data_IF_020442550828
#
_entry.id   IF_020442550828
#
_cell.length_a   1.000
_cell.length_b   1.000
_cell.length_c   1.000
_cell.angle_alpha   90.00
_cell.angle_beta   90.00
_cell.angle_gamma   90.00
#
_symmetry.space_group_name_H-M   'P 1'
#
loop_
_entity.id
_entity.type
_entity.pdbx_description
1 polymer ?
#
# COMPACT_ATOMS: atom_id res chain seq x y z
N UNK A 1 -16.04 -5.49 32.73
CA UNK A 1 -16.37 -4.84 31.44
C UNK A 1 -17.94 -4.52 31.84
N UNK A 2 -18.29 -3.14 32.15
CA UNK A 2 -19.79 -2.64 32.08
C UNK A 2 -20.60 -2.39 31.69
N UNK A 3 -21.88 -3.15 31.49
CA UNK A 3 -22.67 -3.31 30.00
C UNK A 3 -23.18 -2.08 30.20
N UNK A 4 -23.30 -0.81 29.29
CA UNK A 4 -24.24 0.15 29.23
C UNK A 4 -24.80 -0.13 28.10
N UNK A 5 -26.07 -0.25 28.91
CA UNK A 5 -27.40 -0.45 28.71
C UNK A 5 -28.04 1.47 27.70
N UNK A 6 -27.56 1.20 26.42
CA UNK A 6 -28.25 2.50 25.71
C UNK A 6 -29.58 2.63 25.39
N UNK A 7 -30.63 1.76 26.00
CA UNK A 7 -31.95 1.93 25.98
C UNK A 7 -32.29 2.88 27.13
N UNK A 8 -31.56 3.00 28.28
CA UNK A 8 -31.88 3.06 29.33
C UNK A 8 -31.48 4.70 29.82
N UNK A 9 -30.11 5.58 28.54
CA UNK A 9 -29.83 6.24 29.01
C UNK A 9 -30.65 7.48 27.95
N UNK A 10 -30.70 8.44 28.53
CA UNK A 10 -31.37 9.96 27.76
C UNK A 10 -30.47 10.30 27.00
N UNK A 11 -30.96 11.17 25.49
CA UNK A 11 -29.91 11.54 24.44
C UNK A 11 -28.81 12.34 24.68
N UNK A 12 -29.17 12.93 25.88
CA UNK A 12 -27.90 13.93 26.24
C UNK A 12 -26.98 13.39 26.93
N UNK A 13 -27.13 12.66 27.49
CA UNK A 13 -26.06 11.46 28.67
C UNK A 13 -25.20 10.23 27.16
N UNK A 14 -26.39 9.72 26.40
CA UNK A 14 -25.40 9.15 25.07
C UNK A 14 -24.45 10.09 24.71
N UNK A 15 -24.49 11.39 24.47
CA UNK A 15 -23.74 12.19 23.77
C UNK A 15 -22.54 12.79 24.74
N UNK A 16 -22.41 12.31 25.57
CA UNK A 16 -21.32 12.69 27.02
C UNK A 16 -20.50 11.57 26.80
N UNK A 17 -21.29 10.05 26.89
CA UNK A 17 -20.66 8.74 27.04
C UNK A 17 -20.22 8.61 25.27
N UNK A 18 -20.76 9.28 24.36
CA UNK A 18 -20.03 9.01 22.94
C UNK A 18 -18.70 10.32 23.02
N UNK A 19 -18.70 10.98 23.61
CA UNK A 19 -17.87 12.04 23.56
C UNK A 19 -16.67 11.41 24.45
N UNK A 20 -16.75 10.82 26.02
CA UNK A 20 -15.84 10.24 26.32
C UNK A 20 -15.04 9.08 25.90
N UNK A 21 -15.88 8.04 25.24
CA UNK A 21 -15.72 7.15 24.01
C UNK A 21 -14.25 7.64 23.19
N UNK A 22 -14.94 8.92 22.51
CA UNK A 22 -14.01 9.62 21.18
C UNK A 22 -12.87 9.86 21.73
N UNK A 23 -12.82 10.77 22.96
CA UNK A 23 -12.03 11.39 23.98
C UNK A 23 -10.72 10.22 24.30
N UNK A 24 -11.25 9.04 24.56
CA UNK A 24 -10.42 8.25 24.94
C UNK A 24 -9.64 7.31 23.87
N UNK A 25 -10.40 7.23 22.84
CA UNK A 25 -9.83 6.96 21.21
C UNK A 25 -9.10 7.48 21.09
N UNK A 26 -9.08 8.95 20.72
CA UNK A 26 -8.28 10.08 20.48
C UNK A 26 -7.13 10.64 20.97
N UNK A 27 -7.00 10.17 22.31
CA UNK A 27 -6.01 10.39 23.93
C UNK A 27 -5.08 8.81 23.07
N UNK A 28 -5.35 7.60 22.88
CA UNK A 28 -4.97 6.59 22.34
C UNK A 28 -4.34 6.83 21.21
N UNK A 29 -5.14 7.66 20.49
CA UNK A 29 -4.08 7.63 18.91
C UNK A 29 -3.44 8.40 18.75
N UNK A 30 -3.63 9.33 20.22
CA UNK A 30 -2.72 10.41 19.99
C UNK A 30 -0.97 9.58 20.53
N UNK A 31 -1.45 9.21 21.31
CA UNK A 31 -0.27 8.21 22.32
C UNK A 31 0.34 7.51 21.42
N UNK A 32 0.33 6.39 20.32
CA UNK A 32 0.39 5.80 19.36
C UNK A 32 1.26 6.76 18.66
N UNK A 33 0.70 7.81 17.60
CA UNK A 33 1.43 8.77 17.22
C UNK A 33 2.26 9.14 17.76
N UNK A 34 2.79 10.07 19.19
CA UNK A 34 3.93 10.28 19.61
C UNK A 34 4.90 9.15 19.53
N UNK A 35 4.76 8.26 20.20
CA UNK A 35 5.73 6.82 20.56
C UNK A 35 6.12 5.97 19.15
N UNK A 36 5.07 6.21 18.45
CA UNK A 36 5.70 5.41 17.33
C UNK A 36 4.68 3.83 17.40
N UNK A 37 4.18 3.14 16.54
CA UNK A 37 3.58 1.97 16.72
C UNK A 37 4.34 0.95 16.93
N UNK A 38 5.53 0.64 17.20
CA UNK A 38 6.75 0.09 17.37
C UNK A 38 7.04 -0.13 18.98
N UNK A 39 6.81 1.15 19.31
CA UNK A 39 7.30 1.44 20.51
C UNK A 39 5.82 0.53 21.47
N UNK A 40 4.65 1.51 20.86
CA UNK A 40 3.63 0.55 21.61
C UNK A 40 3.22 -0.58 21.88
N UNK A 41 3.33 -1.00 20.39
CA UNK A 41 3.50 -2.63 20.75
C UNK A 41 4.57 -3.35 21.62
N UNK A 42 5.69 -2.59 21.59
CA UNK A 42 6.60 -3.52 22.05
C UNK A 42 6.20 -3.50 23.71
N UNK A 43 5.54 -1.92 24.14
CA UNK A 43 5.17 -1.97 25.66
C UNK A 43 4.44 -2.58 26.19
N UNK A 44 3.35 -2.88 24.96
CA UNK A 44 2.09 -3.72 24.71
C UNK A 44 2.33 -5.59 25.37
N UNK A 45 3.55 -5.81 24.76
CA UNK A 45 3.57 -6.99 24.27
C UNK A 45 4.70 -7.13 25.90
N UNK A 46 5.64 -6.06 26.96
CA UNK A 46 6.13 -6.26 27.79
C UNK A 46 4.99 -6.39 28.97
N UNK A 47 4.10 -5.41 28.64
CA UNK A 47 2.92 -5.33 29.53
C UNK A 47 1.87 -7.02 29.97
N UNK A 48 2.22 -7.47 28.85
CA UNK A 48 1.66 -8.60 28.80
C UNK A 48 1.95 -10.07 29.06
N UNK A 49 3.67 -9.52 29.83
CA UNK A 49 4.69 -10.44 29.85
C UNK A 49 5.00 -11.54 29.18
N UNK A 50 5.37 -10.89 27.71
CA UNK A 50 5.32 -12.08 26.41
C UNK A 50 6.63 -11.79 26.46
N UNK A 51 7.83 -11.29 27.01
CA UNK A 51 9.01 -11.04 27.24
C UNK A 51 9.81 -11.72 28.20
N UNK A 52 8.61 -12.30 29.07
CA UNK A 52 8.89 -13.20 30.06
C UNK A 52 9.32 -15.25 29.90
N UNK A 53 10.40 -15.60 30.51
CA UNK A 53 10.58 -17.27 29.87
C UNK A 53 10.55 -16.75 28.47
N UNK A 54 11.26 -16.28 27.29
CA UNK A 54 11.21 -16.49 26.42
C UNK A 54 12.67 -17.69 26.33
N UNK A 55 12.37 -18.58 24.99
CA UNK A 55 12.88 -19.66 24.47
C UNK A 55 14.21 -19.53 24.69
N UNK A 56 15.34 -20.29 25.23
CA UNK A 56 16.75 -19.64 24.87
C UNK A 56 16.90 -18.26 26.13
N UNK A 57 16.36 -17.80 26.92
CA UNK A 57 16.58 -16.97 28.27
C UNK A 57 17.76 -17.59 28.49
N UNK A 58 18.93 -16.19 28.85
CA UNK A 58 20.26 -17.41 29.45
C UNK A 58 21.37 -17.84 28.24
N UNK A 59 20.47 -17.98 27.12
CA UNK A 59 21.97 -18.95 26.69
C UNK A 59 22.84 -18.16 25.79
N UNK A 60 23.97 -18.04 25.54
CA UNK A 60 24.80 -17.53 24.45
C UNK A 60 24.24 -17.49 23.10
N UNK A 61 24.19 -16.33 22.60
CA UNK A 61 24.07 -16.46 21.43
C UNK A 61 24.76 -16.80 20.26
N UNK A 62 24.16 -17.69 19.33
CA UNK A 62 25.10 -19.03 18.52
C UNK A 62 25.70 -17.97 17.51
N UNK A 63 26.99 -17.64 17.41
CA UNK A 63 27.60 -16.70 16.08
C UNK A 63 27.60 -17.69 15.17
N UNK A 64 27.91 -18.88 15.77
CA UNK A 64 27.63 -19.54 14.10
C UNK A 64 26.62 -19.40 13.14
N UNK A 65 25.49 -19.27 13.94
CA UNK A 65 24.52 -19.14 12.63
C UNK A 65 24.48 -17.65 11.73
N UNK A 66 24.93 -16.83 12.32
CA UNK A 66 25.41 -15.06 11.99
C UNK A 66 26.44 -15.69 11.22
N UNK A 67 27.67 -15.93 11.29
CA UNK A 67 29.04 -16.01 10.31
C UNK A 67 28.36 -17.04 9.16
N UNK A 68 27.46 -17.91 9.04
CA UNK A 68 27.18 -18.62 7.78
C UNK A 68 26.13 -18.13 7.14
N UNK A 69 25.30 -17.59 8.08
CA UNK A 69 24.10 -17.44 6.83
C UNK A 69 24.12 -15.63 6.59
N UNK A 70 24.70 -14.89 7.61
CA UNK A 70 24.72 -13.22 7.26
C UNK A 70 23.32 -12.61 8.03
N UNK A 71 23.22 -11.39 8.49
CA UNK A 71 22.64 -10.70 9.37
C UNK A 71 20.94 -10.54 8.67
N UNK A 72 21.11 -10.79 7.22
CA UNK A 72 19.85 -10.24 6.46
C UNK A 72 19.06 -11.60 6.49
N UNK A 73 19.67 -13.23 6.49
CA UNK A 73 18.90 -14.23 6.36
C UNK A 73 18.32 -14.45 7.95
N UNK A 74 19.07 -14.41 8.68
CA UNK A 74 18.75 -14.52 10.18
C UNK A 74 17.39 -14.02 10.55
N UNK A 75 17.57 -12.25 10.58
CA UNK A 75 16.28 -11.72 10.30
C UNK A 75 15.19 -12.36 9.51
N UNK A 76 15.35 -12.73 8.02
CA UNK A 76 14.17 -13.13 7.51
C UNK A 76 13.86 -14.36 8.32
N UNK A 77 14.60 -15.40 8.77
CA UNK A 77 14.32 -16.40 9.47
C UNK A 77 13.01 -16.24 10.39
N UNK A 78 13.53 -14.91 11.26
CA UNK A 78 12.51 -14.89 12.77
C UNK A 78 11.51 -13.91 12.15
N UNK A 79 10.98 -13.39 11.15
CA UNK A 79 10.39 -12.75 10.74
C UNK A 79 9.48 -13.90 10.22
N UNK A 80 9.81 -15.25 9.32
CA UNK A 80 9.30 -16.55 9.03
C UNK A 80 8.60 -16.94 10.18
N UNK A 81 9.14 -17.20 11.37
CA UNK A 81 9.43 -17.65 12.84
C UNK A 81 7.81 -17.41 13.30
N UNK A 82 7.77 -16.12 13.39
CA UNK A 82 6.84 -15.04 13.75
C UNK A 82 5.16 -15.26 12.99
N UNK A 83 5.38 -15.53 11.74
CA UNK A 83 4.74 -16.03 10.48
C UNK A 83 4.59 -14.08 9.61
N UNK A 84 5.87 -13.65 10.36
CA UNK A 84 5.78 -11.91 9.65
C UNK A 84 6.60 -11.79 7.95
N UNK A 85 6.17 -11.88 6.91
CA UNK A 85 6.35 -11.40 5.99
C UNK A 85 7.82 -10.33 5.74
N UNK A 86 8.99 -11.24 4.79
CA UNK A 86 9.98 -10.28 4.59
C UNK A 86 10.06 -9.25 3.79
N UNK A 87 10.22 -7.81 4.27
CA UNK A 87 10.13 -6.76 3.63
C UNK A 87 10.28 -6.81 2.24
N UNK A 88 11.22 -7.24 1.24
CA UNK A 88 11.05 -7.98 0.36
C UNK A 88 10.03 -8.28 -0.72
N UNK A 89 9.55 -9.21 0.22
CA UNK A 89 8.49 -10.01 -0.60
C UNK A 89 7.22 -8.83 -0.34
N UNK A 90 7.06 -8.00 0.57
CA UNK A 90 6.06 -6.89 0.71
C UNK A 90 6.12 -5.80 0.14
N UNK A 91 6.80 -5.51 -0.57
CA UNK A 91 7.55 -4.43 -2.02
C UNK A 91 7.26 -4.76 -3.20
N UNK A 92 7.79 -6.59 -3.01
CA UNK A 92 7.42 -6.69 -4.47
C UNK A 92 5.78 -6.89 -4.68
N UNK A 93 5.01 -7.33 -3.68
CA UNK A 93 3.14 -7.21 -3.92
C UNK A 93 2.73 -5.62 -4.16
N UNK A 94 3.61 -5.19 -2.98
CA UNK A 94 3.09 -3.66 -3.93
C UNK A 94 3.50 -2.95 -4.78
N UNK A 95 4.14 -3.35 -5.41
CA UNK A 95 4.73 -3.33 -6.98
C UNK A 95 3.61 -3.91 -8.11
N UNK A 96 3.32 -5.19 -7.84
CA UNK A 96 2.42 -6.27 -8.62
C UNK A 96 0.97 -5.41 -8.48
N UNK A 97 0.58 -4.82 -7.06
CA UNK A 97 -1.16 -3.91 -7.38
C UNK A 97 -0.73 -2.92 -7.78
N UNK A 98 0.17 -2.17 -7.69
CA UNK A 98 0.30 -1.05 -8.57
C UNK A 98 0.08 -1.50 -9.82
N UNK A 99 1.18 -2.83 -10.67
CA UNK A 99 1.11 -2.91 -11.91
C UNK A 99 -0.37 -3.14 -12.40
N UNK A 100 -1.18 -3.83 -11.33
CA UNK A 100 -2.16 -4.21 -11.58
C UNK A 100 -3.72 -3.78 -11.78
N UNK A 101 -3.46 -2.40 -11.19
CA UNK A 101 -4.52 -1.39 -10.81
C UNK A 101 -4.38 0.03 -12.52
N UNK A 102 -2.70 -0.18 -12.59
CA UNK A 102 -2.52 0.41 -14.20
C UNK A 102 -3.21 -0.41 -14.99
N UNK A 103 -3.42 -1.63 -15.04
CA UNK A 103 -3.09 -2.70 -16.77
C UNK A 103 -5.15 -2.12 -16.18
N UNK A 104 -5.52 -2.93 -14.98
CA UNK A 104 -7.08 -2.65 -15.04
C UNK A 104 -7.59 -1.74 -15.67
N UNK A 105 -6.90 -0.32 -15.37
CA UNK A 105 -7.20 1.41 -16.08
C UNK A 105 -7.64 1.22 -17.67
N UNK A 106 -6.13 0.72 -17.95
CA UNK A 106 -5.68 0.93 -19.18
C UNK A 106 -7.02 -0.22 -20.09
N UNK A 107 -7.29 -1.43 -19.46
CA UNK A 107 -8.35 -2.13 -20.32
C UNK A 107 -9.52 -1.58 -20.37
N UNK A 108 -9.71 -0.73 -18.89
CA UNK A 108 -11.10 0.11 -18.90
C UNK A 108 -11.27 1.24 -20.35
N UNK A 109 -9.99 2.29 -20.47
CA UNK A 109 -9.77 3.00 -20.95
C UNK A 109 -9.84 2.43 -22.54
N UNK A 110 -9.14 1.28 -22.99
CA UNK A 110 -9.25 0.97 -24.20
C UNK A 110 -10.90 0.28 -24.52
N UNK A 111 -11.37 -0.30 -23.72
CA UNK A 111 -12.81 -0.78 -23.94
C UNK A 111 -13.86 0.48 -24.25
N UNK A 112 -13.65 1.32 -23.62
CA UNK A 112 -14.11 2.96 -23.68
C UNK A 112 -13.58 3.32 -25.16
N UNK A 113 -12.59 3.43 -25.34
CA UNK A 113 -12.19 3.87 -26.72
C UNK A 113 -12.66 3.36 -28.00
N UNK A 114 -12.54 1.86 -27.66
CA UNK A 114 -13.38 0.85 -28.36
C UNK A 114 -14.98 1.15 -29.10
N UNK A 115 -16.17 1.31 -27.93
CA UNK A 115 -16.95 1.80 -27.60
C UNK A 115 -17.12 3.14 -28.50
N UNK A 116 -16.39 4.18 -27.87
CA UNK A 116 -16.73 5.69 -28.75
C UNK A 116 -16.69 5.52 -30.38
N UNK A 117 -15.47 4.52 -30.33
CA UNK A 117 -14.74 4.80 -31.89
C UNK A 117 -16.20 3.78 -32.94
N UNK A 118 -17.09 3.09 -32.94
CA UNK A 118 -18.36 3.00 -33.05
C UNK A 118 -19.15 4.20 -33.11
N UNK A 119 -19.58 5.24 -32.44
CA UNK A 119 -20.24 6.26 -32.23
C UNK A 119 -19.58 7.08 -33.47
N UNK A 120 -20.51 8.20 -34.23
CA UNK A 120 -20.91 8.84 -35.00
C UNK A 120 -20.34 10.20 -34.24
N UNK A 121 -19.23 10.77 -34.69
CA UNK A 121 -18.69 11.79 -34.07
C UNK A 121 -19.67 13.46 -33.96
N UNK A 122 -20.35 13.60 -35.01
CA UNK A 122 -21.37 14.57 -34.99
C UNK A 122 -22.64 14.68 -33.57
N UNK A 123 -23.14 13.48 -34.04
CA UNK A 123 -23.90 13.12 -33.13
C UNK A 123 -23.85 13.14 -31.90
N UNK A 124 -22.63 12.61 -31.04
CA UNK A 124 -22.29 12.33 -29.86
C UNK A 124 -20.39 12.63 -29.22
N UNK A 125 -20.71 14.50 -29.79
CA UNK A 125 -19.27 15.49 -29.65
C UNK A 125 -18.92 15.33 -28.29
N UNK A 126 -19.89 15.19 -27.45
CA UNK A 126 -20.52 15.64 -26.26
C UNK A 126 -19.87 14.27 -25.14
N UNK A 127 -19.74 12.99 -25.50
CA UNK A 127 -18.82 12.10 -25.14
C UNK A 127 -17.70 11.71 -25.54
N UNK A 128 -17.52 12.10 -26.27
CA UNK A 128 -15.72 12.30 -27.43
C UNK A 128 -15.20 12.97 -26.30
N UNK A 129 -15.44 14.35 -26.22
CA UNK A 129 -14.88 15.87 -25.32
C UNK A 129 -14.81 14.63 -23.55
N UNK A 130 -15.92 14.42 -23.45
CA UNK A 130 -15.46 13.51 -22.07
C UNK A 130 -14.22 12.39 -21.57
N UNK A 131 -14.31 11.72 -22.90
CA UNK A 131 -13.22 10.63 -23.10
C UNK A 131 -12.29 11.39 -23.19
N UNK A 132 -12.07 12.33 -23.74
CA UNK A 132 -10.39 12.91 -24.11
C UNK A 132 -9.83 13.14 -22.75
N UNK A 133 -10.99 14.18 -21.99
CA UNK A 133 -10.75 15.03 -20.76
C UNK A 133 -10.12 14.00 -19.90
N UNK A 134 -10.83 12.45 -19.73
CA UNK A 134 -10.43 12.01 -18.87
C UNK A 134 -8.95 11.09 -18.70
N UNK A 135 -8.79 10.79 -20.42
CA UNK A 135 -7.39 10.03 -20.70
C UNK A 135 -6.56 11.21 -20.60
N UNK A 136 -6.89 12.41 -20.65
CA UNK A 136 -5.65 13.77 -20.11
C UNK A 136 -5.62 13.90 -19.33
N UNK A 137 -6.28 13.89 -18.26
CA UNK A 137 -6.41 13.39 -16.24
C UNK A 137 -5.63 12.41 -15.74
N UNK A 138 -5.82 11.19 -16.49
CA UNK A 138 -5.33 9.99 -16.18
C UNK A 138 -3.69 9.87 -16.47
N UNK A 139 -3.37 11.05 -17.69
CA UNK A 139 -2.18 11.00 -18.39
C UNK A 139 -0.91 11.15 -17.39
N UNK A 140 -1.75 12.36 -16.07
CA UNK A 140 -0.81 12.61 -14.71
C UNK A 140 -1.03 11.85 -13.78
N UNK A 141 -1.93 10.77 -13.66
CA UNK A 141 -1.96 9.62 -12.44
C UNK A 141 -1.00 8.97 -13.39
N UNK A 142 -1.22 8.28 -14.23
CA UNK A 142 -0.77 7.34 -14.81
C UNK A 142 1.15 7.85 -14.50
N UNK A 143 1.54 8.91 -15.05
CA UNK A 143 3.04 9.13 -14.67
C UNK A 143 3.36 8.97 -13.92
N UNK A 144 2.63 9.48 -12.18
CA UNK A 144 2.76 9.33 -11.08
C UNK A 144 3.19 8.02 -10.28
N UNK A 145 1.92 6.94 -10.94
CA UNK A 145 2.28 5.44 -10.78
C UNK A 145 3.47 4.79 -10.90
N UNK A 146 4.08 5.06 -12.05
CA UNK A 146 5.05 4.15 -12.92
C UNK A 146 6.01 5.05 -12.39
N UNK A 147 5.99 6.02 -12.21
CA UNK A 147 7.37 6.84 -10.99
C UNK A 147 7.19 6.06 -9.56
N UNK A 148 6.41 5.56 -8.98
CA UNK A 148 5.90 5.06 -7.85
C UNK A 148 6.42 4.17 -7.94
N UNK A 149 5.79 2.83 -9.17
CA UNK A 149 6.32 2.13 -9.29
C UNK A 149 7.98 1.70 -8.83
N UNK A 150 8.87 2.53 -10.24
CA UNK A 150 10.39 2.61 -10.07
C UNK A 150 10.92 2.48 -8.89
N UNK A 151 10.43 3.89 -8.29
CA UNK A 151 11.00 3.95 -6.79
C UNK A 151 10.86 2.95 -6.13
N UNK A 152 9.89 1.99 -6.01
CA UNK A 152 9.90 0.97 -4.60
C UNK A 152 10.53 -0.30 -5.99
N UNK A 153 10.74 -0.38 -7.29
CA UNK A 153 11.50 -1.34 -7.80
C UNK A 153 12.86 -0.91 -7.52
N UNK A 154 13.27 0.18 -7.12
CA UNK A 154 14.78 0.62 -7.03
C UNK A 154 15.27 0.21 -5.48
N UNK A 155 13.81 0.43 -4.26
CA UNK A 155 14.10 -0.26 -3.14
C UNK A 155 14.41 -1.10 -2.93
N UNK A 156 13.65 -2.11 -3.68
CA UNK A 156 13.87 -3.68 -3.55
C UNK A 156 14.93 -4.67 -4.23
N UNK A 157 15.65 -3.58 -5.12
CA UNK A 157 16.85 -4.04 -5.75
C UNK A 157 18.03 -3.59 -4.82
N UNK A 158 17.51 -2.33 -3.73
CA UNK A 158 18.77 -2.55 -2.83
C UNK A 158 18.76 -3.45 -1.82
N UNK A 159 17.16 -3.96 -1.42
CA UNK A 159 17.15 -4.78 0.07
C UNK A 159 17.68 -6.41 -0.79
N UNK A 160 16.86 -6.43 -1.78
CA UNK A 160 16.49 -7.97 -2.32
C UNK A 160 17.86 -8.76 -2.51
N UNK A 161 18.11 -9.64 -2.75
CA UNK A 161 19.14 -10.60 -3.73
C UNK A 161 19.05 -10.32 -5.10
N UNK A 162 19.87 -10.84 -5.72
CA UNK A 162 19.97 -10.21 -7.21
C UNK A 162 19.34 -11.02 -7.98
N UNK A 163 18.35 -12.33 -7.63
CA UNK A 163 17.45 -13.12 -8.10
C UNK A 163 15.92 -11.91 -8.14
N UNK A 164 15.57 -11.78 -6.88
CA UNK A 164 14.64 -10.74 -7.37
C UNK A 164 14.40 -9.56 -7.57
N UNK A 165 15.59 -9.10 -8.25
CA UNK A 165 15.84 -7.94 -9.09
C UNK A 165 15.15 -7.44 -10.25
N UNK A 166 14.39 -6.71 -10.32
CA UNK A 166 13.00 -6.25 -11.16
C UNK A 166 13.86 -5.25 -11.96
N UNK A 167 13.86 -4.81 -13.16
CA UNK A 167 14.39 -3.59 -14.05
C UNK A 167 12.76 -2.49 -13.81
N UNK A 168 13.55 -1.06 -14.24
CA UNK A 168 12.99 -0.10 -13.66
C UNK A 168 12.16 0.00 -15.42
N UNK A 169 10.86 0.37 -14.90
CA UNK A 169 10.01 0.68 -16.37
C UNK A 169 10.77 2.00 -16.79
N UNK A 170 10.55 2.02 -18.15
CA UNK A 170 10.94 2.75 -19.29
C UNK A 170 9.75 3.47 -19.17
N UNK A 171 10.10 5.15 -18.49
CA UNK A 171 8.49 5.81 -18.04
C UNK A 171 8.21 6.26 -19.85
N UNK A 172 9.53 7.29 -20.46
CA UNK A 172 9.18 7.92 -21.52
C UNK A 172 8.57 6.94 -22.55
N UNK A 173 8.85 6.04 -22.37
CA UNK A 173 8.25 5.34 -23.83
C UNK A 173 7.12 4.59 -23.44
N UNK A 174 6.54 4.11 -22.41
CA UNK A 174 5.26 3.86 -21.84
C UNK A 174 3.95 5.01 -22.31
N UNK A 175 4.84 6.93 -21.61
CA UNK A 175 3.91 7.69 -22.36
C UNK A 175 3.20 7.84 -23.69
N UNK A 176 4.73 7.64 -24.59
CA UNK A 176 4.23 7.85 -25.80
C UNK A 176 3.58 6.74 -26.07
N UNK A 177 3.81 5.52 -25.71
CA UNK A 177 2.57 3.98 -26.24
C UNK A 177 1.52 4.84 -25.75
N UNK A 178 1.25 4.97 -24.61
CA UNK A 178 0.01 5.52 -24.07
C UNK A 178 -0.49 6.80 -24.47
N UNK A 179 0.02 7.83 -25.37
CA UNK A 179 -0.55 8.71 -26.38
C UNK A 179 -0.52 8.35 -27.66
N UNK A 180 0.03 7.58 -28.02
CA UNK A 180 0.07 7.31 -29.48
C UNK A 180 -1.40 6.17 -29.58
N UNK A 181 -1.93 5.48 -28.40
CA UNK A 181 -2.85 4.27 -28.31
C UNK A 181 -4.19 5.12 -28.10
N UNK A 182 -4.58 6.22 -27.47
CA UNK A 182 -5.44 6.93 -26.73
C UNK A 182 -5.72 8.80 -26.99
N UNK A 183 -4.76 8.71 -27.26
CA UNK A 183 -4.90 10.57 -28.24
C UNK A 183 -5.78 10.41 -29.26
N UNK A 184 -6.34 9.54 -29.68
CA UNK A 184 -7.09 9.27 -31.68
C UNK A 184 -7.73 10.35 -31.84
N UNK A 185 -8.45 11.34 -30.76
CA UNK A 185 -9.83 12.29 -31.24
C UNK A 185 -8.90 13.57 -31.08
N UNK A 186 -7.56 14.25 -30.56
CA UNK A 186 -6.96 14.86 -30.15
C UNK A 186 -6.76 15.75 -31.96
N UNK A 187 -6.35 14.87 -32.77
CA UNK A 187 -6.51 15.44 -34.29
C UNK A 187 -6.92 16.55 -35.11
N UNK A 188 -8.32 16.56 -34.34
CA UNK A 188 -9.32 17.42 -35.07
C UNK A 188 -9.59 18.74 -34.24
#
# INVERSE_FOLDING_TARGET
MDFVDWRKLTPAERARAQRTQDEEEEQKNAAIRFHGIADYLIQKAQNAGQFDNLPGAGKPFQREALETNGFDALASNILKSIGAEPVEISLQKEIQRKTAQIEKHLAYLQHRLNYIQTLSKAKYRGRIRAYQREVHVYEKHYTKLLKEINSRTLSLNIMAPTLMHIHPLPIEQLLKEYREQFYVFDEE
#
